data_IF_993978816684
#
_entry.id   IF_993978816684
#
_cell.length_a   1.000
_cell.length_b   1.000
_cell.length_c   1.000
_cell.angle_alpha   90.00
_cell.angle_beta   90.00
_cell.angle_gamma   90.00
#
_symmetry.space_group_name_H-M   'P 1'
#
loop_
_entity.id
_entity.type
_entity.pdbx_description
1 polymer ?
#
# COMPACT_ATOMS: atom_id res chain seq x y z
N UNK A 1 1.91 19.44 6.81
CA UNK A 1 0.85 18.66 7.15
C UNK A 1 1.30 17.32 7.21
N UNK A 2 0.66 16.17 6.83
CA UNK A 2 0.78 15.03 7.13
C UNK A 2 0.25 14.53 5.64
N UNK A 3 0.97 13.69 5.56
CA UNK A 3 1.11 12.78 3.88
C UNK A 3 0.47 12.12 4.13
N UNK A 4 -0.54 11.92 3.18
CA UNK A 4 -1.46 10.56 2.85
C UNK A 4 -0.62 9.14 2.24
N UNK A 5 0.15 9.33 1.76
CA UNK A 5 0.96 7.63 1.37
C UNK A 5 2.45 8.25 2.09
N UNK A 6 2.94 6.79 1.96
CA UNK A 6 4.09 6.45 2.70
C UNK A 6 5.11 6.47 2.01
N UNK A 7 6.28 6.18 1.95
CA UNK A 7 7.67 6.48 1.51
C UNK A 7 7.80 4.44 1.10
N UNK A 8 7.96 4.06 0.09
CA UNK A 8 8.12 2.50 -0.24
C UNK A 8 6.87 2.14 -0.29
N UNK A 9 5.32 2.70 -0.47
CA UNK A 9 4.18 2.23 -0.70
C UNK A 9 3.81 1.95 -1.89
N UNK A 10 2.91 1.15 -2.48
CA UNK A 10 2.59 0.82 -3.60
C UNK A 10 1.47 1.77 -4.09
N UNK A 11 1.31 2.44 -5.19
CA UNK A 11 0.26 3.25 -5.68
C UNK A 11 -0.27 3.10 -7.20
N UNK A 12 -1.36 3.07 -6.90
CA UNK A 12 -1.69 3.70 -8.71
C UNK A 12 -1.70 4.67 -9.21
N UNK A 13 -1.23 5.33 -10.55
CA UNK A 13 -1.48 6.49 -11.31
C UNK A 13 -2.97 6.59 -11.26
N UNK A 14 -3.58 7.39 -11.10
CA UNK A 14 -5.36 7.16 -11.38
C UNK A 14 -5.73 7.22 -12.70
N UNK A 15 -5.00 7.91 -13.66
CA UNK A 15 -5.26 8.48 -14.99
C UNK A 15 -4.80 6.75 -15.76
N UNK A 16 -3.76 6.28 -15.79
CA UNK A 16 -2.67 5.66 -16.65
C UNK A 16 -3.16 4.26 -16.14
N UNK A 17 -3.71 4.10 -14.97
CA UNK A 17 -4.04 2.88 -13.85
C UNK A 17 -2.54 2.38 -13.95
N UNK A 18 -1.40 2.76 -14.06
CA UNK A 18 0.28 1.98 -13.92
C UNK A 18 0.56 2.09 -12.14
N UNK A 19 1.35 1.27 -11.98
CA UNK A 19 1.39 0.80 -10.77
C UNK A 19 2.36 0.90 -10.44
N UNK A 20 3.23 1.68 -9.20
CA UNK A 20 4.77 1.99 -8.99
C UNK A 20 4.38 1.96 -7.37
N UNK A 21 5.62 2.38 -6.62
CA UNK A 21 6.15 2.66 -5.55
C UNK A 21 6.80 3.70 -5.40
N UNK A 22 6.42 4.40 -4.07
CA UNK A 22 6.50 6.18 -4.04
C UNK A 22 8.16 6.00 -2.93
N UNK A 23 9.22 7.09 -4.27
CA UNK A 23 10.52 6.99 -3.71
C UNK A 23 10.56 8.12 -2.68
N UNK A 24 9.78 9.01 -3.37
CA UNK A 24 10.16 10.20 -2.54
C UNK A 24 9.19 11.08 -2.13
N UNK A 25 8.40 12.08 -0.86
CA UNK A 25 7.88 12.77 -1.26
C UNK A 25 8.80 13.94 -0.84
N UNK A 26 7.08 15.37 -1.09
CA UNK A 26 7.79 16.88 -1.17
C UNK A 26 6.51 17.63 -0.81
N UNK A 27 6.88 18.41 0.35
CA UNK A 27 5.81 19.63 0.64
C UNK A 27 6.47 20.64 0.44
N UNK A 28 5.09 21.16 -0.47
CA UNK A 28 5.21 22.54 -0.98
C UNK A 28 4.35 23.79 -0.16
N UNK A 29 5.11 25.20 -0.45
CA UNK A 29 4.70 26.15 0.42
C UNK A 29 3.06 26.54 -0.25
N UNK A 30 3.09 26.58 -1.73
CA UNK A 30 1.43 26.50 -2.21
C UNK A 30 1.08 25.46 -3.25
N UNK A 31 0.48 24.61 -2.20
CA UNK A 31 -0.67 23.42 -3.09
C UNK A 31 -0.50 22.12 -2.72
N UNK A 32 -1.15 20.92 -2.87
CA UNK A 32 -0.89 19.53 -2.19
C UNK A 32 0.65 18.79 -2.03
N UNK A 33 0.29 18.26 -1.47
CA UNK A 33 2.14 16.81 -1.19
C UNK A 33 2.24 16.52 -2.33
N UNK A 34 3.00 16.62 -3.03
CA UNK A 34 3.54 16.00 -4.27
C UNK A 34 4.65 14.34 -3.77
N UNK A 35 4.69 13.55 -4.67
CA UNK A 35 5.06 12.35 -4.34
C UNK A 35 5.56 11.80 -5.63
N UNK A 36 7.32 11.40 -5.89
CA UNK A 36 7.93 10.51 -6.81
C UNK A 36 7.54 9.62 -7.21
N UNK A 37 7.18 9.13 -8.14
CA UNK A 37 6.59 7.31 -8.02
C UNK A 37 7.61 6.89 -9.25
N UNK A 38 8.20 5.35 -8.64
CA UNK A 38 9.22 5.01 -9.74
C UNK A 38 7.83 3.82 -10.32
N UNK A 39 7.59 3.68 -11.38
CA UNK A 39 6.50 2.59 -12.03
C UNK A 39 7.06 2.58 -13.54
N UNK A 40 6.27 1.70 -14.00
CA UNK A 40 6.68 0.48 -15.06
C UNK A 40 5.55 1.69 -16.37
N UNK A 41 6.52 2.04 -17.12
CA UNK A 41 5.63 3.14 -18.25
C UNK A 41 4.75 2.21 -19.22
N UNK A 42 3.28 2.11 -19.83
CA UNK A 42 3.24 1.61 -21.02
C UNK A 42 3.84 1.00 -22.29
N UNK A 43 5.04 1.82 -22.38
CA UNK A 43 6.37 1.48 -23.04
C UNK A 43 7.12 0.68 -22.49
N UNK A 44 6.82 0.44 -21.49
CA UNK A 44 7.30 -0.73 -21.02
C UNK A 44 9.04 -0.44 -19.78
N UNK A 45 9.17 0.82 -19.95
CA UNK A 45 10.40 0.94 -19.19
C UNK A 45 9.83 1.68 -18.18
N UNK A 46 11.36 1.50 -17.41
CA UNK A 46 11.06 2.24 -15.69
C UNK A 46 11.35 3.60 -15.81
N UNK A 47 10.03 4.49 -15.12
CA UNK A 47 10.39 5.61 -15.30
C UNK A 47 10.24 6.13 -14.15
N UNK A 48 10.54 7.81 -13.52
CA UNK A 48 10.10 8.06 -12.83
C UNK A 48 9.41 9.70 -12.85
N UNK A 49 8.43 9.94 -12.44
CA UNK A 49 7.73 11.17 -12.11
C UNK A 49 7.20 11.66 -11.33
N UNK A 50 7.02 12.93 -10.52
CA UNK A 50 6.21 13.74 -9.70
C UNK A 50 4.39 13.64 -10.06
N UNK A 51 3.61 13.40 -9.08
CA UNK A 51 2.22 13.51 -8.94
C UNK A 51 1.74 14.09 -7.68
N UNK A 52 0.56 14.54 -8.13
CA UNK A 52 0.10 15.43 -6.74
C UNK A 52 -0.45 14.49 -5.73
N UNK A 53 -0.98 14.26 -5.00
CA UNK A 53 -1.96 13.57 -4.07
C UNK A 53 -2.95 13.05 -4.65
N UNK A 54 -3.49 13.93 -5.10
CA UNK A 54 -5.22 13.92 -5.99
C UNK A 54 -5.22 12.70 -6.90
N UNK A 55 -3.83 12.54 -7.27
CA UNK A 55 -3.46 11.80 -8.73
C UNK A 55 -2.86 10.60 -8.24
N UNK A 56 -3.26 10.20 -6.82
CA UNK A 56 -3.04 8.60 -6.48
C UNK A 56 -3.70 7.92 -5.66
N UNK A 57 -3.92 6.53 -6.03
CA UNK A 57 -4.77 5.71 -5.54
C UNK A 57 -4.06 4.81 -5.05
N UNK A 58 -4.24 4.17 -3.36
CA UNK A 58 -3.66 3.20 -2.77
C UNK A 58 -3.75 2.27 -3.93
N UNK A 59 -3.26 1.32 -4.04
CA UNK A 59 -3.03 0.00 -4.92
C UNK A 59 -3.66 -0.97 -3.70
N UNK A 60 -4.55 -2.06 -4.37
CA UNK A 60 -5.11 -2.87 -3.27
C UNK A 60 -4.55 -3.58 -2.58
N UNK A 61 -3.00 -3.67 -2.77
CA UNK A 61 -2.34 -5.17 -2.36
C UNK A 61 -1.86 -4.95 -0.99
N UNK A 62 -2.14 -3.19 -0.28
CA UNK A 62 -1.52 -3.08 0.90
C UNK A 62 -3.02 -3.90 1.52
N UNK A 63 -4.06 -3.27 1.80
CA UNK A 63 -5.08 -4.59 2.29
C UNK A 63 -4.94 -6.26 2.58
N UNK A 64 -4.14 -6.56 1.91
CA UNK A 64 -3.88 -7.85 1.55
C UNK A 64 -2.67 -8.59 2.87
N UNK A 65 -2.37 -7.73 3.40
CA UNK A 65 -1.08 -8.35 4.57
C UNK A 65 -1.76 -8.58 5.97
N UNK A 66 -2.83 -8.08 6.29
CA UNK A 66 -3.52 -8.42 7.33
C UNK A 66 -4.75 -9.08 7.31
N UNK A 67 -4.53 -10.19 6.80
CA UNK A 67 -5.89 -11.03 6.47
C UNK A 67 -5.39 -12.70 5.87
N UNK A 68 -4.59 -13.37 6.71
CA UNK A 68 -4.20 -14.15 6.68
C UNK A 68 -4.40 -15.11 8.10
N UNK A 69 -5.63 -15.70 8.79
CA UNK A 69 -6.16 -16.38 9.72
C UNK A 69 -4.88 -17.49 9.95
N UNK A 70 -3.91 -17.45 11.01
CA UNK A 70 -3.39 -18.72 11.20
C UNK A 70 -4.32 -20.46 11.19
N UNK A 71 -4.56 -20.55 10.35
CA UNK A 71 -5.68 -22.17 10.54
C UNK A 71 -4.61 -22.53 11.11
N UNK A 72 -4.10 -22.90 12.50
CA UNK A 72 -3.97 -23.81 13.00
C UNK A 72 -4.43 -25.27 13.12
N UNK A 73 -3.67 -26.06 12.16
CA UNK A 73 -4.04 -27.96 12.04
C UNK A 73 -3.47 -28.44 13.45
N UNK A 74 -5.13 -28.82 14.16
CA UNK A 74 -5.02 -29.68 14.78
C UNK A 74 -4.58 -29.73 16.19
N UNK A 75 -5.71 -29.92 17.50
CA UNK A 75 -5.03 -30.49 18.43
C UNK A 75 -6.49 -30.45 18.93
N UNK A 76 -7.07 -32.01 19.26
CA UNK A 76 -8.22 -32.64 19.62
C UNK A 76 -8.03 -32.61 21.41
N UNK A 77 -7.45 -32.52 22.24
CA UNK A 77 -8.00 -33.40 24.01
C UNK A 77 -8.74 -32.74 24.61
N UNK A 78 -9.39 -33.32 25.11
CA UNK A 78 -10.57 -33.56 25.99
C UNK A 78 -10.64 -33.78 27.50
N UNK A 79 -11.29 -33.19 28.19
CA UNK A 79 -11.92 -33.06 28.98
C UNK A 79 -12.42 -32.36 30.53
N UNK A 80 -13.33 -32.46 30.38
CA UNK A 80 -14.64 -31.66 31.46
C UNK A 80 -13.98 -32.32 32.98
N UNK A 81 -13.16 -31.42 33.86
CA UNK A 81 -13.34 -31.94 35.22
C UNK A 81 -14.27 -31.38 35.69
N UNK A 82 -15.92 -32.16 35.84
CA UNK A 82 -16.86 -31.12 37.46
C UNK A 82 -15.83 -31.69 38.32
N UNK A 83 -16.17 -30.57 39.60
CA UNK A 83 -15.75 -30.79 40.73
C UNK A 83 -16.88 -30.45 41.66
N UNK A 84 -17.46 -31.50 42.61
CA UNK A 84 -18.00 -30.99 44.30
C UNK A 84 -19.70 -30.67 43.73
#
# INVERSE_FOLDING_TARGET
MSFKHELGQVVNVTISQEEGHIKARAEYTHGPNQYLIHYRAADGRATDAWFEEGELSPSGQQAQALQKPFTSRGALIMRMNIII
#
